data_IF_148260912728
#
_entry.id   IF_148260912728
#
_cell.length_a   1.000
_cell.length_b   1.000
_cell.length_c   1.000
_cell.angle_alpha   90.00
_cell.angle_beta   90.00
_cell.angle_gamma   90.00
#
_symmetry.space_group_name_H-M   'P 1'
#
loop_
_entity.id
_entity.type
_entity.pdbx_description
1 polymer ?
#
# COMPACT_ATOMS: atom_id res chain seq x y z
N UNK A 1 -22.67 -12.08 14.73
CA UNK A 1 -24.08 -11.62 13.83
C UNK A 1 -22.94 -11.21 12.52
N UNK A 2 -23.59 -10.49 11.87
CA UNK A 2 -22.90 -10.17 10.11
C UNK A 2 -21.82 -9.14 10.65
N UNK A 3 -21.99 -7.96 11.52
CA UNK A 3 -20.61 -7.65 11.55
C UNK A 3 -19.58 -7.87 12.01
N UNK A 4 -19.92 -8.86 12.76
CA UNK A 4 -18.35 -9.98 13.62
C UNK A 4 -17.63 -11.05 12.55
N UNK A 5 -18.62 -11.51 11.30
CA UNK A 5 -17.60 -11.90 10.05
C UNK A 5 -16.78 -10.83 9.65
N UNK A 6 -17.80 -9.93 9.23
CA UNK A 6 -16.96 -8.90 8.60
C UNK A 6 -15.64 -8.31 9.00
N UNK A 7 -15.89 -8.01 10.38
CA UNK A 7 -14.91 -7.73 11.22
C UNK A 7 -13.30 -8.95 11.56
N UNK A 8 -13.99 -10.15 11.10
CA UNK A 8 -12.87 -10.78 11.24
C UNK A 8 -12.01 -11.19 9.84
N UNK A 9 -12.71 -10.96 8.42
CA UNK A 9 -12.30 -11.00 7.64
C UNK A 9 -11.12 -9.70 7.63
N UNK A 10 -11.70 -8.01 7.90
CA UNK A 10 -11.14 -7.15 7.93
C UNK A 10 -9.45 -7.51 8.91
N UNK A 11 -9.51 -8.07 9.96
CA UNK A 11 -8.48 -8.72 10.70
C UNK A 11 -7.78 -9.85 9.87
N UNK A 12 -8.24 -10.84 9.21
CA UNK A 12 -7.67 -11.41 8.39
C UNK A 12 -6.24 -10.51 7.38
N UNK A 13 -7.14 -10.05 6.73
CA UNK A 13 -6.54 -9.31 5.69
C UNK A 13 -5.53 -8.57 6.13
N UNK A 14 -5.92 -7.52 7.21
CA UNK A 14 -4.46 -6.63 7.48
C UNK A 14 -3.21 -7.74 8.49
N UNK A 15 -3.31 -8.81 8.80
CA UNK A 15 -2.29 -9.79 9.23
C UNK A 15 -1.95 -10.38 8.25
N UNK A 16 -2.49 -10.56 7.07
CA UNK A 16 -1.94 -11.20 5.65
C UNK A 16 -0.99 -10.10 5.32
N UNK A 17 -1.22 -8.65 5.15
CA UNK A 17 0.13 -7.71 5.01
C UNK A 17 1.09 -7.66 5.52
N UNK A 18 0.66 -7.65 6.89
CA UNK A 18 2.05 -7.85 7.98
C UNK A 18 2.93 -8.88 7.65
N UNK A 19 2.03 -10.32 7.48
CA UNK A 19 2.92 -11.08 7.39
C UNK A 19 3.89 -11.23 5.83
N UNK A 20 3.23 -10.48 4.79
CA UNK A 20 4.15 -10.32 3.58
C UNK A 20 5.01 -9.29 3.69
N UNK A 21 4.69 -8.32 4.73
CA UNK A 21 6.19 -7.15 5.03
C UNK A 21 6.78 -8.35 5.99
N UNK A 22 7.05 -9.12 7.05
CA UNK A 22 7.33 -10.03 7.42
C UNK A 22 8.30 -10.68 6.59
N UNK A 23 7.88 -11.30 5.05
CA UNK A 23 8.59 -11.72 4.33
C UNK A 23 9.74 -10.93 3.61
N UNK A 24 9.19 -9.89 3.37
CA UNK A 24 9.92 -9.32 2.92
C UNK A 24 11.50 -8.20 3.53
N UNK A 25 11.08 -8.23 4.81
CA UNK A 25 11.61 -7.79 5.66
C UNK A 25 13.08 -8.68 6.16
N UNK A 26 12.67 -9.92 5.68
CA UNK A 26 13.22 -11.10 5.95
C UNK A 26 14.78 -11.55 5.12
N UNK A 27 13.86 -11.10 3.64
CA UNK A 27 14.97 -10.60 2.67
C UNK A 27 16.02 -9.48 2.61
N UNK A 28 15.02 -8.06 2.81
CA UNK A 28 15.97 -6.67 2.89
C UNK A 28 17.55 -6.86 4.13
N UNK A 29 17.02 -7.35 4.75
CA UNK A 29 18.22 -7.93 5.89
C UNK A 29 19.61 -8.66 5.74
N UNK A 30 19.29 -9.36 4.26
CA UNK A 30 20.13 -10.29 3.93
C UNK A 30 20.80 -9.12 2.52
N UNK A 31 21.79 -10.06 1.95
CA UNK A 31 21.98 -9.65 0.68
C UNK A 31 21.10 -10.86 -0.68
N UNK A 32 20.38 -9.79 -1.34
CA UNK A 32 19.77 -10.43 -1.95
C UNK A 32 20.28 -9.73 -3.95
N UNK A 33 19.66 -10.99 -4.89
CA UNK A 33 19.64 -10.62 -6.12
C UNK A 33 18.58 -10.05 -6.53
N UNK A 34 18.77 -9.12 -7.54
CA UNK A 34 17.92 -8.70 -8.34
C UNK A 34 17.83 -9.29 -9.79
N UNK A 35 16.73 -9.13 -10.35
CA UNK A 35 16.28 -9.26 -11.93
C UNK A 35 15.78 -8.18 -12.60
N UNK A 36 15.18 -8.27 -13.70
CA UNK A 36 14.24 -7.46 -14.39
C UNK A 36 13.25 -7.93 -15.01
N UNK A 37 11.79 -7.66 -14.90
CA UNK A 37 10.51 -7.99 -15.78
C UNK A 37 11.10 -7.53 -17.08
N UNK A 38 9.79 -8.07 -18.04
CA UNK A 38 9.95 -8.06 -19.57
C UNK A 38 10.11 -6.29 -20.00
N UNK A 39 9.53 -5.58 -19.00
CA UNK A 39 9.73 -4.14 -19.09
C UNK A 39 10.87 -3.57 -18.93
N UNK A 40 11.69 -4.38 -18.02
CA UNK A 40 12.92 -3.68 -17.52
C UNK A 40 12.84 -3.07 -16.36
N UNK A 41 11.74 -3.33 -15.37
CA UNK A 41 11.49 -3.01 -13.97
C UNK A 41 11.99 -3.80 -13.37
N UNK A 42 12.98 -3.48 -11.86
CA UNK A 42 13.22 -4.85 -10.99
C UNK A 42 12.30 -5.51 -10.72
N UNK A 43 12.94 -6.57 -10.07
CA UNK A 43 12.05 -7.47 -9.21
C UNK A 43 13.28 -8.09 -8.42
N UNK A 44 12.57 -8.39 -7.50
CA UNK A 44 13.46 -9.73 -6.09
C UNK A 44 12.63 -10.19 -5.81
N UNK A 45 13.59 -11.63 -4.94
CA UNK A 45 12.99 -12.41 -4.31
C UNK A 45 11.94 -12.20 -3.41
N UNK A 46 11.71 -10.81 -3.35
CA UNK A 46 11.05 -10.15 -1.53
C UNK A 46 10.00 -10.00 -2.70
N UNK A 47 9.09 -9.70 -4.14
CA UNK A 47 8.05 -9.25 -5.08
C UNK A 47 7.61 -10.54 -4.84
N UNK A 48 7.94 -11.77 -5.05
CA UNK A 48 7.80 -13.39 -5.51
C UNK A 48 7.33 -13.38 -4.39
N UNK A 49 7.60 -13.80 -3.50
CA UNK A 49 7.39 -14.49 -1.96
C UNK A 49 6.00 -13.61 -1.15
N UNK A 50 6.17 -12.36 -0.80
CA UNK A 50 5.21 -11.57 -1.03
C UNK A 50 3.86 -11.82 -1.99
N UNK A 51 4.18 -11.59 -2.61
CA UNK A 51 3.22 -11.75 -3.87
C UNK A 51 2.33 -13.57 -3.59
N UNK A 52 3.50 -14.19 -3.74
CA UNK A 52 2.69 -15.56 -3.25
C UNK A 52 2.10 -15.82 -2.08
N UNK A 53 2.55 -15.01 -1.20
CA UNK A 53 1.77 -15.42 0.31
C UNK A 53 0.35 -14.49 0.07
N UNK A 54 0.51 -13.29 -0.75
CA UNK A 54 -0.51 -12.72 0.12
C UNK A 54 -1.94 -13.40 -1.17
N UNK A 55 -1.43 -14.01 -2.42
CA UNK A 55 -2.73 -14.80 -3.32
C UNK A 55 -2.89 -15.42 -2.50
N UNK A 56 -1.82 -17.06 -1.77
CA UNK A 56 -2.27 -18.05 -0.97
C UNK A 56 -3.50 -18.17 0.09
N UNK A 57 -3.29 -16.83 0.91
CA UNK A 57 -3.80 -16.17 1.86
C UNK A 57 -5.10 -15.63 1.47
N UNK A 58 -5.28 -14.64 0.17
CA UNK A 58 -6.73 -14.42 0.36
C UNK A 58 -7.64 -15.33 -0.99
N UNK A 59 -6.81 -16.18 -1.43
CA UNK A 59 -7.76 -17.60 -2.06
C UNK A 59 -8.22 -18.56 -0.21
N UNK A 60 -8.02 -18.78 0.09
CA UNK A 60 -8.30 -19.27 1.73
C UNK A 60 -8.98 -18.49 2.23
N UNK A 61 -9.48 -16.88 2.60
CA UNK A 61 -10.48 -16.12 2.80
C UNK A 61 -12.00 -16.33 1.62
N UNK A 62 -11.50 -16.07 0.73
CA UNK A 62 -12.49 -15.81 -0.79
C UNK A 62 -12.26 -16.22 -1.70
N UNK A 63 -12.19 -17.32 -2.13
CA UNK A 63 -11.56 -18.11 -3.68
C UNK A 63 -12.06 -18.14 -4.60
N UNK A 64 -13.15 -17.40 -4.62
CA UNK A 64 -14.24 -17.06 -5.53
C UNK A 64 -13.71 -15.06 -6.35
N UNK A 65 -13.16 -14.79 -5.44
CA UNK A 65 -13.16 -13.57 -6.00
C UNK A 65 -11.53 -13.55 -6.55
N UNK A 66 -11.35 -13.03 -7.80
CA UNK A 66 -10.29 -12.93 -8.92
C UNK A 66 -8.98 -12.00 -7.83
N UNK A 67 -8.11 -12.30 -8.56
CA UNK A 67 -7.15 -11.72 -7.69
C UNK A 67 -6.30 -10.80 -8.76
N UNK A 68 -6.32 -9.54 -9.17
CA UNK A 68 -5.09 -9.10 -10.29
C UNK A 68 -4.01 -8.40 -8.90
N UNK A 69 -2.48 -8.83 -9.96
CA UNK A 69 -1.57 -8.36 -9.22
C UNK A 69 -0.37 -7.92 -10.09
N UNK A 70 0.35 -7.12 -9.44
CA UNK A 70 1.89 -6.47 -10.47
C UNK A 70 2.28 -8.08 -11.01
N UNK A 71 2.97 -8.59 -10.30
CA UNK A 71 3.59 -9.87 -10.59
C UNK A 71 3.09 -10.75 -11.62
N UNK A 72 1.62 -10.74 -11.88
CA UNK A 72 0.81 -11.61 -12.65
C UNK A 72 -0.18 -11.19 -13.66
N UNK A 73 0.04 -11.23 -14.60
CA UNK A 73 -0.62 -10.10 -15.29
C UNK A 73 -1.60 -11.07 -15.95
N UNK A 74 -3.39 -10.70 -16.41
CA UNK A 74 -3.91 -10.83 -16.37
C UNK A 74 -4.76 -9.93 -17.77
N UNK A 75 -5.00 -10.86 -19.04
CA UNK A 75 -5.23 -10.45 -19.96
C UNK A 75 -6.33 -9.45 -19.80
N UNK A 76 -6.64 -7.95 -20.56
CA UNK A 76 -7.92 -7.19 -20.84
C UNK A 76 -9.20 -7.99 -20.75
N UNK A 77 -9.38 -8.88 -21.61
CA UNK A 77 -10.78 -9.77 -22.11
C UNK A 77 -11.13 -10.15 -20.77
N UNK A 78 -10.66 -11.37 -19.99
CA UNK A 78 -10.74 -11.86 -18.47
C UNK A 78 -11.43 -11.04 -17.21
N UNK A 79 -10.46 -9.88 -17.23
CA UNK A 79 -10.65 -8.75 -16.35
C UNK A 79 -11.35 -7.88 -16.45
N UNK A 80 -12.01 -7.67 -17.84
CA UNK A 80 -13.07 -6.25 -18.08
C UNK A 80 -14.67 -6.66 -17.49
N UNK A 81 -14.81 -8.16 -17.24
CA UNK A 81 -16.04 -8.72 -16.65
C UNK A 81 -16.27 -8.51 -15.13
N UNK A 82 -14.56 -8.32 -14.82
CA UNK A 82 -15.01 -8.47 -13.33
C UNK A 82 -15.35 -7.13 -12.43
N UNK A 83 -16.50 -8.00 -11.73
CA UNK A 83 -17.28 -6.55 -10.78
C UNK A 83 -16.53 -6.51 -9.43
N UNK A 84 -15.91 -7.54 -8.99
CA UNK A 84 -15.44 -7.60 -7.81
C UNK A 84 -14.01 -8.07 -8.13
N UNK A 85 -12.86 -7.40 -7.41
CA UNK A 85 -11.71 -8.45 -7.49
C UNK A 85 -10.28 -7.85 -6.69
N UNK A 86 -9.60 -8.34 -6.22
CA UNK A 86 -8.59 -8.31 -5.26
C UNK A 86 -7.50 -7.25 -6.17
N UNK A 87 -6.99 -6.60 -5.62
CA UNK A 87 -5.90 -5.23 -6.69
C UNK A 87 -4.82 -5.64 -5.51
N UNK A 88 -3.59 -5.94 -6.14
CA UNK A 88 -2.60 -6.38 -5.48
C UNK A 88 -0.81 -5.67 -6.13
N UNK A 89 -0.82 -5.06 -4.98
CA UNK A 89 0.78 -4.76 -5.11
C UNK A 89 1.70 -5.41 -3.99
N UNK A 90 2.31 -6.14 -4.21
CA UNK A 90 2.93 -7.22 -3.04
C UNK A 90 4.10 -6.58 -2.64
N UNK A 91 5.12 -5.34 -3.24
CA UNK A 91 6.33 -4.60 -2.74
C UNK A 91 6.12 -3.06 -3.62
N UNK A 92 5.22 -2.52 -3.49
CA UNK A 92 5.56 -1.12 -3.96
C UNK A 92 6.84 -0.05 -3.57
N UNK A 93 7.55 0.23 -4.66
CA UNK A 93 8.69 0.94 -4.32
C UNK A 93 10.07 -0.10 -4.56
N UNK A 94 9.78 -1.23 -5.04
CA UNK A 94 11.34 -2.18 -5.70
C UNK A 94 12.33 -1.39 -5.66
N UNK A 95 12.47 -0.28 -5.90
CA UNK A 95 14.20 0.71 -6.64
C UNK A 95 14.26 1.21 -4.97
N UNK A 96 13.36 1.61 -3.76
CA UNK A 96 13.64 2.18 -2.96
C UNK A 96 13.79 0.86 -1.83
N UNK A 97 13.19 -0.47 -1.82
CA UNK A 97 13.62 -1.47 -1.69
C UNK A 97 14.88 -1.81 -1.81
N UNK A 98 15.65 -1.28 -2.80
CA UNK A 98 16.99 -2.15 -3.80
C UNK A 98 17.68 -1.09 -3.02
N UNK A 99 17.74 0.85 -2.73
CA UNK A 99 18.30 0.96 -2.33
C UNK A 99 18.51 1.39 -0.85
N UNK A 100 17.53 0.67 -0.22
CA UNK A 100 18.18 -0.11 1.46
C UNK A 100 17.65 1.69 2.17
N UNK A 101 16.46 2.66 1.35
CA UNK A 101 15.73 3.66 2.26
C UNK A 101 14.38 3.57 2.87
N UNK A 102 14.17 2.21 3.07
CA UNK A 102 13.35 2.02 3.67
C UNK A 102 11.63 2.46 3.71
N UNK A 103 11.59 2.61 2.20
CA UNK A 103 10.14 3.35 1.73
C UNK A 103 9.51 2.50 0.63
N UNK A 104 8.77 1.32 1.54
CA UNK A 104 8.15 0.19 0.48
C UNK A 104 7.08 0.19 1.06
N UNK A 105 6.08 -0.42 0.47
CA UNK A 105 5.16 -1.04 1.15
C UNK A 105 4.09 -2.22 0.54
N UNK A 106 3.26 -3.06 1.31
CA UNK A 106 2.71 -3.76 0.79
C UNK A 106 0.99 -3.32 0.62
N UNK A 107 0.97 -3.47 -0.50
CA UNK A 107 -0.76 -2.85 -1.15
C UNK A 107 -1.62 -3.71 -1.15
N UNK A 108 -2.75 -4.35 -0.55
CA UNK A 108 -4.16 -4.94 -0.62
C UNK A 108 -5.03 -3.83 -0.88
N UNK A 109 -6.08 -3.90 -2.03
CA UNK A 109 -6.86 -3.65 -1.98
C UNK A 109 -8.78 -4.76 -2.31
N UNK A 110 -9.38 -4.36 -1.77
CA UNK A 110 -10.87 -4.94 -2.70
C UNK A 110 -11.67 -4.07 -3.47
N UNK A 111 -11.42 -4.26 -4.86
CA UNK A 111 -12.39 -3.15 -5.75
C UNK A 111 -13.46 -3.87 -6.20
N UNK A 112 -14.85 -2.92 -5.94
CA UNK A 112 -16.15 -3.38 -6.52
C UNK A 112 -16.66 -2.19 -7.51
N UNK A 113 -17.52 -3.18 -8.27
CA UNK A 113 -17.97 -2.03 -9.39
C UNK A 113 -17.21 -0.75 -9.68
N UNK A 114 -15.43 -0.96 -10.02
CA UNK A 114 -14.31 0.09 -10.38
C UNK A 114 -13.96 0.94 -8.88
N UNK A 115 -14.62 0.82 -7.89
CA UNK A 115 -14.26 1.94 -6.91
C UNK A 115 -13.37 0.61 -6.24
N UNK A 116 -12.29 1.28 -4.89
CA UNK A 116 -11.63 0.53 -4.36
C UNK A 116 -12.97 0.96 -2.83
N UNK A 117 -13.24 -0.67 -2.47
CA UNK A 117 -14.21 -0.73 -1.19
C UNK A 117 -13.66 -0.43 0.16
N UNK A 118 -12.53 -1.50 0.38
CA UNK A 118 -11.69 -1.76 1.41
C UNK A 118 -9.78 -1.54 0.58
N UNK A 119 -9.34 -1.06 1.38
CA UNK A 119 -7.53 -1.37 1.15
C UNK A 119 -6.47 -0.71 2.53
N UNK A 120 -5.72 -1.60 2.05
CA UNK A 120 -4.25 -1.73 3.44
C UNK A 120 -3.44 -1.45 2.46
N UNK A 121 -2.40 -0.83 3.42
CA UNK A 121 -0.84 -0.41 3.68
C UNK A 121 -0.38 -0.35 4.27
N UNK A 122 0.67 -1.49 4.27
CA UNK A 122 2.08 -1.41 5.35
C UNK A 122 2.57 -1.11 5.06
N UNK A 123 3.47 -0.09 5.29
CA UNK A 123 5.39 -0.11 5.61
C UNK A 123 5.78 -1.34 6.21
N UNK A 124 6.48 -2.02 6.02
CA UNK A 124 7.03 -2.55 7.15
C UNK A 124 8.12 -2.34 7.77
N UNK A 125 9.12 -1.49 7.14
CA UNK A 125 10.39 -0.94 7.67
C UNK A 125 9.73 -0.20 8.85
N UNK A 126 8.81 0.75 8.95
CA UNK A 126 8.03 2.22 9.23
C UNK A 126 7.31 1.14 10.81
N UNK A 127 7.23 -0.01 10.36
CA UNK A 127 5.60 -0.98 10.55
C UNK A 127 4.18 -0.03 11.27
N UNK A 128 4.35 0.40 10.24
CA UNK A 128 3.12 1.31 10.06
C UNK A 128 2.17 0.76 9.21
N UNK A 129 0.99 0.45 9.79
CA UNK A 129 -0.46 -0.07 9.10
C UNK A 129 -1.09 0.61 8.79
N UNK A 130 -1.95 1.23 7.46
CA UNK A 130 -3.00 1.77 7.36
C UNK A 130 -4.15 0.84 6.77
N UNK A 131 -5.19 1.21 6.76
CA UNK A 131 -6.68 0.33 6.45
C UNK A 131 -7.62 1.69 6.31
N UNK A 132 -8.57 1.32 5.37
CA UNK A 132 -10.04 2.24 5.01
C UNK A 132 -10.97 1.15 4.25
N UNK A 133 -12.21 1.73 5.13
CA UNK A 133 -13.32 1.09 4.31
C UNK A 133 -13.98 2.18 3.64
N UNK A 134 -14.60 2.07 2.44
CA UNK A 134 -15.38 3.01 2.05
C UNK A 134 -16.65 3.50 3.08
N UNK A 135 -17.04 4.54 3.30
CA UNK A 135 -18.35 5.46 4.00
C UNK A 135 -17.75 4.79 5.54
N UNK A 136 -17.08 3.90 5.54
CA UNK A 136 -16.81 3.92 7.34
C UNK A 136 -14.96 4.86 7.69
N UNK A 137 -14.79 5.22 7.06
CA UNK A 137 -12.94 5.83 7.27
C UNK A 137 -11.63 5.29 7.29
N UNK A 138 -11.06 6.08 8.05
CA UNK A 138 -9.48 5.16 7.58
C UNK A 138 -8.73 5.42 8.75
N UNK A 139 -7.60 4.11 9.39
CA UNK A 139 -7.22 4.21 10.20
C UNK A 139 -6.17 4.15 10.41
N UNK A 140 -5.16 3.88 11.29
CA UNK A 140 -3.69 3.81 11.17
C UNK A 140 -3.40 2.88 12.98
N UNK A 141 -2.43 2.28 12.45
CA UNK A 141 -1.48 1.28 13.64
C UNK A 141 -0.02 1.27 13.60
N UNK A 142 0.73 1.18 14.23
CA UNK A 142 1.98 0.83 14.02
C UNK A 142 1.93 -0.58 15.31
N UNK A 143 2.79 -0.92 13.85
CA UNK A 143 2.72 -2.70 15.02
C UNK A 143 3.84 -3.43 13.98
N UNK A 144 4.44 -4.17 14.24
CA UNK A 144 5.10 -5.62 13.10
C UNK A 144 4.41 -6.81 14.08
N UNK A 145 3.59 -7.28 14.71
CA UNK A 145 2.90 -8.10 15.00
C UNK A 145 1.68 -8.21 14.38
N UNK A 146 1.18 -9.66 14.65
CA UNK A 146 -0.14 -9.66 14.08
C UNK A 146 -1.26 -9.42 14.92
N UNK A 147 -1.94 -8.77 14.78
CA UNK A 147 -3.53 -8.27 15.25
C UNK A 147 -4.67 -9.14 15.63
N UNK A 148 -5.11 -8.59 16.91
CA UNK A 148 -5.96 -10.14 17.03
C UNK A 148 -7.76 -8.55 17.16
N UNK A 149 -7.38 -7.39 16.96
CA UNK A 149 -8.74 -6.67 17.32
C UNK A 149 -8.32 -5.42 16.69
N UNK A 150 -9.70 -4.82 15.87
CA UNK A 150 -9.43 -3.65 15.26
C UNK A 150 -9.93 -2.33 16.42
N UNK A 151 -9.72 -2.71 17.73
CA UNK A 151 -9.70 -1.35 18.88
C UNK A 151 -8.43 -0.52 19.01
N UNK A 152 -7.28 -1.34 18.49
CA UNK A 152 -6.42 -0.86 18.51
C UNK A 152 -5.85 0.21 17.19
N UNK A 153 -6.60 0.08 16.65
CA UNK A 153 -6.02 1.24 15.54
C UNK A 153 -7.22 2.82 16.07
N UNK A 154 -6.34 3.56 15.88
CA UNK A 154 -6.89 5.24 15.75
C UNK A 154 -7.08 5.61 13.71
N UNK A 155 -8.60 6.09 14.10
CA UNK A 155 -9.12 6.95 12.87
C UNK A 155 -8.37 8.29 12.61
N UNK A 156 -7.97 8.22 11.59
CA UNK A 156 -7.76 9.17 11.12
C UNK A 156 -8.52 10.29 10.00
N UNK A 157 -8.29 11.18 10.38
CA UNK A 157 -9.16 12.29 9.84
C UNK A 157 -8.27 13.86 9.17
N UNK A 158 -9.22 13.88 7.62
CA UNK A 158 -8.40 15.26 7.33
C UNK A 158 -8.23 16.33 8.20
N UNK A 159 -6.57 16.86 8.43
CA UNK A 159 -6.97 18.38 8.83
C UNK A 159 -7.44 18.99 7.94
N UNK A 160 -8.60 19.73 8.96
CA UNK A 160 -9.02 21.44 7.61
C UNK A 160 -8.32 22.39 8.22
N UNK A 161 -7.12 22.51 9.49
CA UNK A 161 -6.68 24.03 8.99
C UNK A 161 -6.01 24.30 7.89
N UNK A 162 -6.34 25.00 7.38
CA UNK A 162 -5.74 25.25 5.89
C UNK A 162 -4.49 26.60 6.53
N UNK A 163 -3.65 26.06 6.96
CA UNK A 163 -2.65 26.53 7.60
C UNK A 163 -1.78 27.45 5.88
N UNK A 164 -1.32 28.71 6.40
CA UNK A 164 -0.42 29.10 5.07
C UNK A 164 0.75 28.64 4.37
N UNK A 165 1.19 27.21 5.55
CA UNK A 165 2.20 26.12 4.78
C UNK A 165 1.65 25.13 4.11
N UNK A 166 1.20 25.17 3.12
CA UNK A 166 1.16 24.17 2.39
C UNK A 166 2.21 23.11 1.90
N UNK A 167 2.13 21.61 2.41
CA UNK A 167 2.86 20.76 2.02
C UNK A 167 2.67 20.31 1.23
N UNK A 168 3.26 20.45 0.05
CA UNK A 168 2.99 19.10 -1.57
C UNK A 168 3.95 18.21 -1.17
N UNK A 169 2.96 16.81 -1.97
CA UNK A 169 3.94 15.70 -1.48
C UNK A 169 4.07 15.38 -3.17
N UNK A 170 5.21 14.58 -3.57
CA UNK A 170 5.53 14.35 -5.28
C UNK A 170 6.43 13.22 -4.38
N UNK A 171 6.43 11.93 -5.97
CA UNK A 171 7.21 11.25 -6.14
C UNK A 171 8.75 11.40 -6.10
N UNK A 172 9.62 10.48 -5.73
CA UNK A 172 10.87 10.86 -5.66
C UNK A 172 11.45 10.70 -7.28
N UNK A 173 11.16 8.98 -7.05
CA UNK A 173 11.23 8.20 -8.24
C UNK A 173 10.78 8.66 -9.64
N UNK A 174 9.72 9.71 -9.49
CA UNK A 174 9.09 9.49 -11.10
C UNK A 174 8.39 11.12 -10.75
N UNK A 175 8.90 12.25 -10.57
CA UNK A 175 8.92 13.85 -10.40
C UNK A 175 9.03 13.77 -11.70
N UNK A 176 8.52 14.68 -12.09
CA UNK A 176 9.04 15.18 -13.72
C UNK A 176 8.66 16.53 -13.61
N UNK A 177 9.46 17.74 -14.74
CA UNK A 177 9.57 19.40 -14.60
C UNK A 177 8.14 19.85 -14.95
N UNK A 178 7.26 19.16 -15.05
CA UNK A 178 5.52 19.75 -15.54
C UNK A 178 4.86 19.62 -14.55
N UNK A 179 5.14 18.53 -13.21
CA UNK A 179 4.63 18.35 -11.93
C UNK A 179 5.54 19.90 -11.30
N UNK A 180 6.57 20.16 -11.38
CA UNK A 180 7.15 21.17 -10.57
C UNK A 180 7.01 22.69 -10.75
N UNK A 181 6.08 22.74 -12.59
CA UNK A 181 6.40 24.04 -13.12
C UNK A 181 4.19 24.43 -12.77
N UNK A 182 3.50 22.61 -12.52
CA UNK A 182 2.45 23.06 -12.22
C UNK A 182 2.22 23.32 -10.32
N UNK A 183 3.25 22.96 -10.06
CA UNK A 183 3.32 23.26 -8.23
C UNK A 183 3.17 24.84 -8.02
N UNK A 184 4.33 25.21 -9.01
CA UNK A 184 5.30 26.58 -8.77
C UNK A 184 3.94 27.88 -9.23
N UNK A 185 3.11 27.25 -10.57
CA UNK A 185 2.01 28.17 -11.38
C UNK A 185 0.82 27.94 -10.05
N UNK A 186 0.63 27.28 -9.43
CA UNK A 186 -0.76 27.02 -8.46
C UNK A 186 -0.76 27.58 -6.95
N UNK A 187 1.10 27.65 -6.43
CA UNK A 187 1.47 27.78 -4.89
C UNK A 187 1.92 28.87 -4.86
N UNK A 188 2.44 30.06 -4.05
CA UNK A 188 2.98 30.77 -4.12
C UNK A 188 3.68 30.87 -2.95
N UNK A 189 3.37 30.22 -1.85
CA UNK A 189 3.83 29.18 -0.76
C UNK A 189 3.65 28.27 -0.35
N UNK A 190 4.84 27.06 -0.71
CA UNK A 190 4.81 25.30 -0.17
C UNK A 190 5.94 25.04 0.23
N UNK A 191 6.25 23.76 1.15
CA UNK A 191 7.09 22.75 1.11
C UNK A 191 6.86 21.52 -0.05
N UNK A 192 7.76 21.44 -0.77
CA UNK A 192 7.89 20.23 -1.39
C UNK A 192 8.13 19.10 -0.71
N UNK A 193 7.72 17.88 -0.72
CA UNK A 193 8.86 16.89 0.38
C UNK A 193 8.56 15.58 -0.49
N UNK A 194 9.26 14.93 -1.28
CA UNK A 194 9.40 13.75 -2.07
C UNK A 194 9.86 12.66 -1.22
N UNK A 195 9.00 11.49 -1.68
CA UNK A 195 8.57 10.65 -0.76
C UNK A 195 8.40 9.45 -1.56
N UNK A 196 8.60 8.41 -1.41
CA UNK A 196 7.78 7.15 -2.11
C UNK A 196 6.21 7.45 -1.67
N UNK A 197 5.33 7.48 -3.02
CA UNK A 197 3.83 7.94 -2.62
C UNK A 197 2.85 7.29 -1.79
N UNK A 198 3.24 5.96 -1.92
CA UNK A 198 1.98 5.48 -1.16
C UNK A 198 2.23 5.71 0.70
N UNK A 199 3.44 5.65 0.75
CA UNK A 199 4.57 6.51 1.82
C UNK A 199 3.69 7.65 2.79
N UNK A 200 2.68 8.11 2.02
CA UNK A 200 2.95 9.90 2.39
C UNK A 200 2.14 9.90 3.86
N UNK A 201 0.96 9.12 3.89
CA UNK A 201 0.11 9.23 4.81
C UNK A 201 0.60 10.19 6.27
N UNK A 202 1.79 9.65 6.98
CA UNK A 202 2.76 10.04 7.43
C UNK A 202 3.43 11.27 7.54
N UNK A 203 3.58 11.90 6.66
CA UNK A 203 4.42 13.44 6.10
C UNK A 203 3.36 14.65 6.64
N UNK A 204 1.98 14.00 6.55
CA UNK A 204 1.22 14.88 7.52
C UNK A 204 1.01 15.07 9.26
N UNK A 205 1.34 14.12 9.48
CA UNK A 205 1.51 13.77 10.92
C UNK A 205 2.84 13.86 11.53
N UNK A 206 3.98 13.83 11.23
CA UNK A 206 5.75 14.09 11.54
C UNK A 206 5.71 15.70 11.38
N UNK A 207 4.63 16.86 11.22
CA UNK A 207 4.91 18.52 11.17
C UNK A 207 4.22 19.11 11.97
N UNK A 208 3.56 18.64 13.10
CA UNK A 208 3.14 18.95 14.73
C UNK A 208 4.50 18.97 15.32
#
# INVERSE_FOLDING_TARGET
GLGDVYKRQILDILNIAIDAGKEILKIYKKNFNVDLKADNSPITEADINSNNLIKKRLIEIEKNIPILTEESLVNWETRRVWKKYWLIDPLDGTKEFINRNGEFTVNISLIENNLPIFGVIYAPEKSLLYYGIKNSGSYKLITQDNINTLSEFKKININNNTTSNIKIIGSRSHSNKDFQIWVEKNFSQYKLISICLLYTSDAADECD
#
